data_IF_217341638513
#
_entry.id   IF_217341638513
#
_cell.length_a   1.000
_cell.length_b   1.000
_cell.length_c   1.000
_cell.angle_alpha   90.00
_cell.angle_beta   90.00
_cell.angle_gamma   90.00
#
_symmetry.space_group_name_H-M   'P 1'
#
loop_
_entity.id
_entity.type
_entity.pdbx_description
1 polymer ?
#
# COMPACT_ATOMS: atom_id res chain seq x y z
N UNK A 1 7.23 -29.53 -3.88
CA UNK A 1 8.74 -29.03 -4.04
C UNK A 1 9.30 -28.65 -5.29
N UNK A 2 9.43 -28.08 -5.74
CA UNK A 2 10.13 -27.67 -6.97
C UNK A 2 11.14 -27.69 -7.51
N UNK A 3 11.57 -28.45 -8.65
CA UNK A 3 13.55 -28.59 -8.93
C UNK A 3 14.23 -27.72 -8.74
N UNK A 4 15.37 -27.66 -8.92
CA UNK A 4 16.37 -26.11 -8.98
C UNK A 4 15.82 -25.77 -10.29
N UNK A 5 16.29 -26.86 -11.51
CA UNK A 5 15.80 -26.08 -12.62
C UNK A 5 14.68 -25.29 -12.77
N UNK A 6 13.43 -25.15 -11.94
CA UNK A 6 12.82 -24.45 -12.08
C UNK A 6 13.08 -22.86 -11.60
N UNK A 7 13.95 -23.09 -10.38
CA UNK A 7 14.47 -21.36 -10.29
C UNK A 7 15.36 -21.08 -10.95
N UNK A 8 15.72 -21.40 -11.97
CA UNK A 8 17.15 -21.11 -12.80
C UNK A 8 16.54 -20.84 -13.74
N UNK A 9 15.14 -21.16 -13.96
CA UNK A 9 14.79 -21.22 -14.94
C UNK A 9 13.62 -19.48 -15.13
N UNK A 10 13.24 -19.58 -13.53
CA UNK A 10 12.74 -18.08 -12.84
C UNK A 10 13.82 -16.73 -13.05
N UNK A 11 14.46 -17.39 -12.88
CA UNK A 11 16.22 -16.69 -12.91
C UNK A 11 16.31 -15.92 -13.87
N UNK A 12 16.23 -16.45 -15.27
CA UNK A 12 16.20 -16.09 -16.44
C UNK A 12 15.09 -15.37 -16.81
N UNK A 13 14.21 -15.60 -16.63
CA UNK A 13 13.00 -14.66 -17.05
C UNK A 13 13.21 -13.01 -16.02
N UNK A 14 13.64 -13.17 -14.89
CA UNK A 14 13.73 -11.90 -14.17
C UNK A 14 14.15 -11.34 -15.24
N UNK A 15 15.96 -11.77 -15.38
CA UNK A 15 16.76 -11.16 -16.30
C UNK A 15 16.24 -10.16 -17.52
N UNK A 16 15.37 -10.82 -17.98
CA UNK A 16 14.80 -10.37 -19.49
C UNK A 16 13.87 -9.72 -19.21
N UNK A 17 12.62 -9.50 -18.53
CA UNK A 17 11.97 -8.82 -17.89
C UNK A 17 12.79 -7.25 -17.16
N UNK A 18 13.78 -7.45 -16.52
CA UNK A 18 14.65 -6.19 -16.37
C UNK A 18 15.33 -5.81 -17.62
N UNK A 19 15.76 -6.42 -18.10
CA UNK A 19 16.56 -5.64 -19.44
C UNK A 19 15.53 -5.06 -20.46
N UNK A 20 14.39 -5.50 -20.33
CA UNK A 20 13.49 -4.99 -21.22
C UNK A 20 12.63 -4.01 -20.67
N UNK A 21 12.57 -3.64 -19.48
CA UNK A 21 11.79 -3.11 -18.48
C UNK A 21 10.40 -3.41 -18.36
N UNK A 22 10.06 -4.40 -18.93
CA UNK A 22 8.57 -5.17 -18.94
C UNK A 22 7.56 -5.23 -17.42
N UNK A 23 6.64 -5.29 -17.63
CA UNK A 23 6.31 -5.08 -16.20
C UNK A 23 5.92 -6.92 -15.86
N UNK A 24 6.16 -7.54 -14.79
CA UNK A 24 5.85 -8.96 -14.97
C UNK A 24 4.64 -9.50 -15.51
N UNK A 25 3.29 -8.73 -15.57
CA UNK A 25 2.19 -9.10 -16.30
C UNK A 25 2.05 -9.11 -17.63
N UNK A 26 2.81 -8.01 -18.55
CA UNK A 26 3.33 -8.09 -19.97
C UNK A 26 4.35 -9.13 -20.24
N UNK A 27 5.10 -9.69 -19.66
CA UNK A 27 5.81 -10.87 -20.59
C UNK A 27 4.90 -12.13 -20.22
N UNK A 28 3.91 -12.30 -19.75
CA UNK A 28 2.79 -13.45 -19.41
C UNK A 28 1.31 -12.93 -20.83
N UNK A 29 1.46 -11.73 -20.93
CA UNK A 29 0.16 -11.49 -22.06
C UNK A 29 0.36 -12.13 -23.37
N UNK A 30 -0.42 -12.78 -23.91
CA UNK A 30 -0.82 -13.65 -24.96
C UNK A 30 -0.62 -12.58 -26.36
N UNK A 31 -0.92 -11.51 -25.95
CA UNK A 31 -0.70 -10.46 -27.07
C UNK A 31 0.41 -9.96 -27.42
N UNK A 32 1.30 -10.08 -26.27
CA UNK A 32 3.13 -9.52 -26.66
C UNK A 32 3.95 -10.75 -27.72
N UNK A 33 4.94 -9.90 -27.97
CA UNK A 33 6.05 -11.07 -28.66
C UNK A 33 6.65 -12.00 -27.21
N UNK A 34 6.47 -11.14 -26.21
CA UNK A 34 7.73 -11.92 -25.14
C UNK A 34 6.62 -13.61 -24.59
N UNK A 35 5.31 -13.52 -25.42
CA UNK A 35 4.34 -15.02 -25.07
C UNK A 35 5.03 -15.82 -25.24
N UNK A 36 5.14 -16.92 -24.70
CA UNK A 36 5.56 -18.76 -24.71
C UNK A 36 7.13 -19.27 -25.27
N UNK A 37 7.95 -17.86 -24.90
CA UNK A 37 9.10 -18.22 -24.78
C UNK A 37 9.30 -19.95 -24.74
N UNK A 38 10.37 -20.53 -25.15
CA UNK A 38 10.96 -22.00 -25.04
C UNK A 38 11.26 -21.71 -23.57
N UNK A 39 11.26 -20.96 -22.98
CA UNK A 39 12.08 -20.80 -21.26
C UNK A 39 10.98 -20.99 -20.98
N UNK A 40 9.46 -20.00 -21.27
CA UNK A 40 8.40 -19.92 -20.03
C UNK A 40 7.40 -21.29 -20.57
N UNK A 41 7.64 -21.82 -21.50
CA UNK A 41 7.15 -23.58 -21.81
C UNK A 41 7.76 -24.53 -21.29
N UNK A 42 8.85 -24.59 -20.55
CA UNK A 42 9.57 -25.25 -20.19
C UNK A 42 9.25 -25.04 -18.21
N UNK A 43 8.99 -23.89 -18.11
CA UNK A 43 8.74 -23.72 -16.45
C UNK A 43 7.23 -24.22 -16.75
N UNK A 44 6.01 -24.16 -17.40
CA UNK A 44 5.34 -24.54 -17.32
C UNK A 44 5.12 -25.83 -17.01
N UNK A 45 5.52 -26.98 -17.99
CA UNK A 45 5.79 -28.18 -18.18
C UNK A 45 6.28 -28.39 -16.55
N UNK A 46 7.18 -27.95 -16.20
CA UNK A 46 7.81 -28.37 -14.32
C UNK A 46 6.45 -27.97 -13.24
N UNK A 47 6.00 -26.72 -13.56
CA UNK A 47 4.88 -26.30 -12.44
C UNK A 47 3.70 -26.97 -12.27
N UNK A 48 3.30 -27.23 -13.91
CA UNK A 48 2.14 -28.36 -14.20
C UNK A 48 2.48 -29.29 -12.95
N UNK A 49 3.46 -30.41 -13.42
CA UNK A 49 3.60 -31.32 -12.41
C UNK A 49 3.94 -31.17 -10.73
N UNK A 50 4.37 -29.73 -10.51
CA UNK A 50 4.55 -29.82 -9.11
C UNK A 50 3.53 -28.75 -8.56
N UNK A 51 2.16 -28.71 -8.99
CA UNK A 51 0.90 -28.15 -8.22
C UNK A 51 0.80 -29.08 -6.22
N UNK A 52 0.75 -28.13 -5.71
CA UNK A 52 0.25 -28.62 -4.25
C UNK A 52 -1.01 -28.13 -3.94
N UNK A 53 -1.60 -29.06 -3.15
CA UNK A 53 -3.29 -28.78 -2.71
C UNK A 53 -3.34 -27.66 -2.44
N UNK A 54 -2.50 -26.59 -1.82
CA UNK A 54 -2.10 -25.03 -1.70
C UNK A 54 -3.06 -24.54 -2.76
N UNK A 55 -1.99 -24.74 -3.65
CA UNK A 55 -2.21 -23.97 -5.48
C UNK A 55 -3.23 -24.35 -5.71
N UNK A 56 -3.66 -25.40 -6.06
CA UNK A 56 -5.42 -26.07 -6.39
C UNK A 56 -6.59 -24.93 -5.72
N UNK A 57 -6.55 -25.55 -4.24
CA UNK A 57 -7.14 -24.20 -3.65
C UNK A 57 -7.34 -23.02 -3.47
N UNK A 58 -6.43 -22.38 -3.71
CA UNK A 58 -6.36 -20.96 -3.97
C UNK A 58 -6.44 -20.21 -5.26
N UNK A 59 -5.70 -21.02 -6.48
CA UNK A 59 -6.10 -20.61 -8.09
C UNK A 59 -7.27 -21.17 -8.81
N UNK A 60 -7.79 -22.39 -8.46
CA UNK A 60 -7.92 -23.40 -9.28
C UNK A 60 -9.72 -22.57 -9.81
N UNK A 61 -10.20 -21.71 -8.94
CA UNK A 61 -11.48 -21.22 -9.41
C UNK A 61 -11.25 -20.14 -9.91
N UNK A 62 -10.12 -19.51 -9.70
CA UNK A 62 -10.05 -18.19 -10.44
C UNK A 62 -9.50 -18.73 -12.01
N UNK A 63 -9.35 -19.22 -12.36
CA UNK A 63 -9.12 -20.23 -13.64
C UNK A 63 -9.85 -20.13 -14.41
N UNK A 64 -10.83 -21.16 -13.62
CA UNK A 64 -12.41 -21.30 -14.52
C UNK A 64 -13.22 -20.32 -14.36
N UNK A 65 -13.25 -19.10 -13.56
CA UNK A 65 -14.13 -18.06 -13.75
C UNK A 65 -13.64 -16.64 -14.42
N UNK A 66 -12.07 -16.16 -14.31
CA UNK A 66 -11.73 -15.25 -14.83
C UNK A 66 -11.25 -15.23 -16.42
N UNK A 67 -11.65 -16.57 -17.14
CA UNK A 67 -10.75 -16.53 -18.57
C UNK A 67 -9.56 -16.24 -18.82
N UNK A 68 -8.86 -15.64 -17.82
CA UNK A 68 -7.61 -15.34 -18.55
C UNK A 68 -6.37 -16.32 -18.62
N UNK A 69 -5.77 -16.21 -19.99
CA UNK A 69 -4.82 -16.84 -20.94
C UNK A 69 -5.90 -17.62 -21.75
N UNK A 70 -6.93 -17.60 -21.22
CA UNK A 70 -8.44 -18.42 -21.90
C UNK A 70 -8.31 -18.32 -23.63
N UNK A 71 -8.17 -17.81 -24.03
CA UNK A 71 -7.68 -17.42 -25.63
C UNK A 71 -6.50 -17.64 -26.32
N UNK A 72 -5.58 -18.27 -25.52
CA UNK A 72 -4.13 -18.88 -25.83
C UNK A 72 -4.10 -20.56 -26.19
N UNK A 73 -5.17 -21.03 -26.26
CA UNK A 73 -4.92 -22.42 -26.38
C UNK A 73 -4.50 -23.13 -25.50
N UNK A 74 -4.50 -22.87 -24.34
CA UNK A 74 -3.66 -23.41 -22.83
C UNK A 74 -4.82 -24.34 -22.34
N UNK A 75 -4.43 -25.21 -21.73
CA UNK A 75 -5.65 -26.14 -21.09
C UNK A 75 -5.13 -25.40 -19.40
N UNK A 76 -6.45 -25.87 -18.63
CA UNK A 76 -6.41 -25.03 -17.49
C UNK A 76 -5.30 -24.62 -16.60
N UNK A 77 -4.37 -26.56 -16.14
CA UNK A 77 -3.56 -26.39 -15.84
C UNK A 77 -1.97 -25.39 -16.33
N UNK A 78 -2.18 -25.28 -17.39
CA UNK A 78 -1.36 -24.69 -17.79
C UNK A 78 -1.53 -23.10 -17.51
N UNK A 79 -2.83 -22.96 -17.65
CA UNK A 79 -3.13 -21.38 -16.98
C UNK A 79 -2.95 -20.96 -15.95
N UNK A 80 -3.25 -21.97 -15.17
CA UNK A 80 -3.13 -22.11 -13.35
C UNK A 80 -1.60 -21.86 -13.37
N UNK A 81 -0.74 -22.77 -14.19
CA UNK A 81 0.49 -22.52 -14.36
C UNK A 81 1.14 -21.45 -14.35
N UNK A 82 1.16 -20.84 -15.47
CA UNK A 82 1.19 -19.09 -15.79
C UNK A 82 1.02 -18.48 -14.53
N UNK A 83 -0.22 -18.53 -14.36
CA UNK A 83 -0.60 -17.71 -12.84
C UNK A 83 0.70 -17.86 -11.94
N UNK A 84 1.03 -18.96 -11.99
CA UNK A 84 1.73 -19.90 -9.99
C UNK A 84 2.95 -18.70 -10.73
N UNK A 85 3.89 -19.33 -12.06
CA UNK A 85 5.10 -18.67 -12.19
C UNK A 85 5.00 -17.04 -12.44
N UNK A 86 3.90 -16.25 -12.82
CA UNK A 86 3.39 -14.58 -12.24
C UNK A 86 3.97 -14.23 -11.15
N UNK A 87 3.25 -15.39 -10.12
CA UNK A 87 3.35 -15.01 -8.62
C UNK A 87 4.86 -15.48 -8.11
N UNK A 88 5.40 -16.58 -8.58
CA UNK A 88 6.64 -17.17 -7.75
C UNK A 88 7.72 -16.31 -8.52
N UNK A 89 7.51 -15.08 -9.99
CA UNK A 89 8.62 -14.41 -10.62
C UNK A 89 8.25 -12.80 -10.02
N UNK A 90 7.21 -12.50 -9.20
CA UNK A 90 7.15 -11.73 -8.67
C UNK A 90 7.00 -11.74 -6.95
N UNK A 91 7.16 -12.55 -6.30
CA UNK A 91 8.29 -13.08 -4.61
C UNK A 91 9.50 -12.89 -5.40
N UNK A 92 10.07 -13.11 -6.14
CA UNK A 92 11.61 -13.24 -6.32
C UNK A 92 12.05 -11.48 -7.01
N UNK A 93 11.25 -11.09 -7.38
CA UNK A 93 11.34 -9.22 -7.72
C UNK A 93 11.06 -8.55 -6.48
N UNK A 94 10.30 -8.92 -5.53
CA UNK A 94 9.88 -8.11 -4.74
C UNK A 94 10.51 -7.43 -3.65
N UNK A 95 11.81 -8.31 -3.06
CA UNK A 95 13.03 -7.68 -2.42
C UNK A 95 13.36 -6.63 -3.57
N UNK A 96 13.84 -6.67 -4.65
CA UNK A 96 14.41 -5.80 -5.96
C UNK A 96 13.65 -4.85 -6.06
N UNK A 97 12.24 -4.86 -6.37
CA UNK A 97 11.44 -3.57 -6.48
C UNK A 97 10.75 -2.70 -4.90
N UNK A 98 11.41 -3.33 -3.35
CA UNK A 98 11.33 -3.00 -2.47
C UNK A 98 12.48 -1.75 -1.90
N UNK A 99 13.98 -2.32 -2.51
CA UNK A 99 15.02 -1.76 -2.57
C UNK A 99 14.56 -0.65 -3.26
N UNK A 100 14.27 -0.46 -3.94
CA UNK A 100 13.99 0.45 -6.11
C UNK A 100 12.99 1.35 -5.11
N UNK A 101 12.58 0.98 -4.61
CA UNK A 101 11.69 2.20 -3.63
C UNK A 101 11.98 2.77 -3.12
N UNK A 102 13.48 2.69 -1.86
CA UNK A 102 13.96 3.18 -1.28
C UNK A 102 15.58 3.80 -1.49
N UNK A 103 15.18 3.71 -2.70
CA UNK A 103 16.49 4.18 -3.27
C UNK A 103 16.51 6.17 -3.18
N UNK A 104 18.02 6.61 -2.98
CA UNK A 104 18.27 8.13 -2.74
C UNK A 104 17.12 8.97 -3.89
N UNK A 105 16.82 10.17 -4.32
CA UNK A 105 16.58 10.69 -5.38
C UNK A 105 18.33 10.88 -5.56
N UNK A 106 18.40 10.96 -7.23
CA UNK A 106 19.57 11.21 -7.78
C UNK A 106 18.81 12.50 -9.09
N UNK A 107 20.16 13.01 -9.76
CA UNK A 107 19.37 14.32 -10.49
C UNK A 107 19.08 13.25 -12.09
N UNK A 108 20.02 12.32 -12.52
CA UNK A 108 19.72 11.40 -13.48
C UNK A 108 18.90 10.29 -13.58
N UNK A 109 17.75 10.22 -12.52
CA UNK A 109 16.37 9.72 -12.45
C UNK A 109 15.51 10.10 -13.81
N UNK A 110 14.72 9.10 -14.01
CA UNK A 110 14.00 9.43 -15.46
C UNK A 110 13.12 10.44 -15.21
N UNK A 111 12.38 10.62 -14.11
CA UNK A 111 11.54 12.17 -13.70
C UNK A 111 12.35 13.27 -13.68
N UNK A 112 13.17 13.18 -13.02
CA UNK A 112 14.38 14.26 -12.85
C UNK A 112 14.91 14.97 -13.89
N UNK A 113 15.02 14.06 -15.15
CA UNK A 113 15.85 14.29 -16.56
C UNK A 113 14.84 14.91 -17.30
N UNK A 114 13.89 14.41 -17.16
CA UNK A 114 12.43 15.46 -18.33
C UNK A 114 12.05 16.95 -17.62
N UNK A 115 11.75 16.40 -16.05
CA UNK A 115 11.52 17.67 -15.39
C UNK A 115 13.16 18.26 -14.61
N UNK A 116 13.40 18.97 -14.68
CA UNK A 116 14.90 19.41 -13.99
C UNK A 116 14.52 20.25 -13.12
N UNK A 117 13.51 21.21 -13.12
CA UNK A 117 12.71 22.03 -12.44
C UNK A 117 12.48 21.20 -10.97
N UNK A 118 11.78 19.98 -11.18
CA UNK A 118 11.57 19.24 -10.16
C UNK A 118 12.38 18.84 -9.03
N UNK A 119 13.70 19.00 -9.59
CA UNK A 119 14.97 18.44 -8.66
C UNK A 119 15.09 20.07 -7.52
N UNK A 120 14.54 21.13 -7.85
CA UNK A 120 14.60 22.33 -7.00
C UNK A 120 13.69 22.27 -5.93
N UNK A 121 12.72 21.11 -5.87
CA UNK A 121 11.65 21.37 -5.61
C UNK A 121 11.84 20.07 -4.04
N UNK A 122 13.09 18.91 -4.27
CA UNK A 122 13.11 18.20 -3.34
C UNK A 122 13.79 18.40 -2.09
N UNK A 123 13.02 18.28 -0.65
CA UNK A 123 14.10 18.04 0.27
C UNK A 123 14.53 16.69 0.42
N UNK A 124 15.34 16.62 0.83
CA UNK A 124 15.77 14.98 1.16
C UNK A 124 15.39 14.24 0.09
N UNK A 125 14.46 13.47 0.68
CA UNK A 125 13.71 12.01 0.07
C UNK A 125 12.21 12.39 -0.81
N UNK A 126 11.91 13.61 -0.72
CA UNK A 126 10.41 14.45 -0.35
C UNK A 126 10.61 15.77 -1.50
N UNK A 127 9.34 15.61 -2.48
CA UNK A 127 9.08 16.69 -2.87
C UNK A 127 7.91 17.61 -2.31
N UNK A 128 8.62 18.72 -2.34
CA UNK A 128 7.39 20.19 -2.10
C UNK A 128 6.47 20.23 -2.83
N UNK A 129 4.73 19.63 -2.60
CA UNK A 129 3.60 19.99 -3.14
C UNK A 129 3.01 21.46 -3.19
N UNK A 130 3.83 22.57 -2.81
CA UNK A 130 2.75 23.80 -2.98
C UNK A 130 2.74 24.40 -4.17
N UNK A 131 3.57 24.33 -5.23
CA UNK A 131 2.97 24.50 -6.46
C UNK A 131 2.37 23.94 -7.53
N UNK A 132 2.54 22.29 -6.81
CA UNK A 132 1.26 21.22 -7.73
C UNK A 132 -0.28 21.36 -7.34
N UNK A 133 -0.80 20.70 -8.40
CA UNK A 133 -1.80 20.04 -8.34
C UNK A 133 -2.40 18.95 -8.31
N UNK A 134 -2.65 18.04 -7.23
CA UNK A 134 -2.72 16.69 -6.68
C UNK A 134 -4.07 16.28 -8.32
N UNK A 135 -3.95 15.02 -8.99
CA UNK A 135 -4.69 14.71 -10.07
C UNK A 135 -6.19 14.05 -9.09
N UNK A 136 -7.24 13.65 -9.75
CA UNK A 136 -8.39 13.36 -9.04
C UNK A 136 -8.26 11.76 -9.11
N UNK A 137 -7.33 11.18 -9.32
CA UNK A 137 -6.77 10.03 -9.57
C UNK A 137 -6.30 9.61 -8.03
N UNK A 138 -5.71 10.68 -7.69
CA UNK A 138 -4.91 10.64 -6.09
C UNK A 138 -3.83 10.23 -6.34
N UNK A 139 -2.86 9.87 -7.37
CA UNK A 139 -1.69 8.80 -8.01
C UNK A 139 -0.90 10.21 -8.80
N UNK A 140 -0.93 11.45 -9.23
CA UNK A 140 -0.41 12.50 -9.66
C UNK A 140 -0.38 13.72 -9.39
N UNK A 141 0.76 14.25 -9.82
CA UNK A 141 0.91 15.63 -9.31
C UNK A 141 1.24 16.10 -10.78
N UNK A 142 0.09 17.26 -10.60
CA UNK A 142 0.70 18.40 -12.13
C UNK A 142 0.69 19.64 -11.61
N UNK A 143 2.36 20.05 -12.66
CA UNK A 143 2.75 21.21 -12.40
C UNK A 143 2.21 21.73 -13.46
N UNK A 144 2.99 22.83 -13.56
CA UNK A 144 2.78 24.29 -15.21
C UNK A 144 3.04 23.35 -16.20
N UNK A 145 4.63 22.72 -16.18
CA UNK A 145 5.22 22.37 -17.55
C UNK A 145 5.39 20.55 -17.81
N UNK A 146 5.03 19.96 -16.47
CA UNK A 146 5.29 18.70 -16.08
C UNK A 146 4.23 17.88 -15.43
N UNK A 147 4.16 16.26 -15.26
CA UNK A 147 3.38 15.65 -14.76
C UNK A 147 4.42 14.42 -13.57
N UNK A 148 4.03 14.42 -12.70
CA UNK A 148 4.91 13.64 -11.62
C UNK A 148 3.88 12.11 -10.87
N UNK A 149 4.22 11.19 -10.89
CA UNK A 149 3.77 10.25 -10.19
C UNK A 149 3.86 9.90 -8.96
N UNK A 150 3.03 10.03 -7.85
CA UNK A 150 3.34 9.98 -6.65
C UNK A 150 3.44 8.58 -6.49
N UNK A 151 4.27 8.13 -5.23
CA UNK A 151 4.81 6.73 -5.18
C UNK A 151 3.69 6.03 -5.01
N UNK A 152 3.45 4.66 -5.32
CA UNK A 152 2.67 3.79 -5.03
C UNK A 152 1.82 3.53 -3.73
N UNK A 153 2.47 3.41 -2.99
CA UNK A 153 2.08 3.31 -1.35
C UNK A 153 1.50 4.39 -0.62
N UNK A 154 1.30 5.46 -1.52
CA UNK A 154 0.58 6.55 -0.50
C UNK A 154 -0.74 6.61 -1.09
N UNK A 155 -1.54 7.31 -0.21
CA UNK A 155 -2.83 6.74 -0.49
C UNK A 155 -3.45 7.38 -1.79
N UNK A 156 -4.47 6.45 -2.64
CA UNK A 156 -5.09 6.69 -4.19
C UNK A 156 -5.97 7.42 -3.88
N UNK A 157 -6.76 8.01 -2.70
CA UNK A 157 -7.90 8.91 -2.54
C UNK A 157 -7.93 10.12 -2.70
N UNK A 158 -7.77 11.29 -3.57
CA UNK A 158 -7.82 12.89 -4.21
C UNK A 158 -8.38 13.27 -3.03
N UNK A 159 -9.55 13.21 -2.61
CA UNK A 159 -10.71 13.70 -1.13
C UNK A 159 -9.21 13.58 -0.29
N UNK A 160 -8.32 12.98 -0.01
CA UNK A 160 -7.50 12.89 1.44
C UNK A 160 -6.30 13.95 1.02
N UNK A 161 -5.99 14.04 0.36
CA UNK A 161 -5.26 14.95 -0.08
C UNK A 161 -5.85 16.73 -0.06
N UNK A 162 -6.94 16.57 -0.47
CA UNK A 162 -7.50 18.02 -0.50
C UNK A 162 -7.97 18.23 1.08
N UNK A 163 -8.40 17.21 1.76
CA UNK A 163 -8.26 17.33 3.26
C UNK A 163 -7.13 17.87 3.55
N UNK A 164 -5.79 17.02 3.85
CA UNK A 164 -4.68 17.16 4.27
C UNK A 164 -4.14 18.83 3.95
N UNK A 165 -4.44 19.55 2.92
CA UNK A 165 -4.05 21.03 2.18
C UNK A 165 -4.86 21.96 2.96
N UNK A 166 -6.62 21.21 3.31
CA UNK A 166 -7.09 22.18 3.81
C UNK A 166 -6.72 22.63 5.76
N UNK A 167 -6.21 21.35 6.27
CA UNK A 167 -6.13 21.07 7.73
C UNK A 167 -4.39 21.68 7.96
N UNK A 168 -3.54 21.60 6.92
CA UNK A 168 -2.25 21.77 7.54
C UNK A 168 -1.46 22.50 6.43
N UNK A 169 -2.08 22.92 4.93
CA UNK A 169 -2.12 24.01 4.09
C UNK A 169 -0.47 23.42 3.14
N UNK A 170 -0.66 23.36 1.84
CA UNK A 170 0.22 23.40 0.96
C UNK A 170 1.79 23.47 1.09
N UNK A 171 1.97 24.25 1.51
CA UNK A 171 3.91 25.15 2.03
C UNK A 171 4.24 23.87 2.67
N UNK A 172 3.40 23.05 3.63
CA UNK A 172 3.86 22.30 5.14
C UNK A 172 3.73 20.75 4.51
N UNK A 173 3.61 20.47 3.07
CA UNK A 173 3.55 19.09 2.85
C UNK A 173 4.67 18.63 2.20
N UNK A 174 5.14 17.47 1.89
CA UNK A 174 6.05 17.05 1.20
C UNK A 174 5.43 15.73 0.81
N UNK A 175 5.61 14.87 -0.55
CA UNK A 175 5.33 13.99 -0.58
C UNK A 175 6.39 12.99 -1.82
N UNK A 176 6.40 11.93 -1.38
CA UNK A 176 7.47 11.24 -2.21
C UNK A 176 6.84 10.94 -3.29
N UNK A 177 7.79 11.31 -4.64
CA UNK A 177 7.31 11.41 -6.23
C UNK A 177 8.02 9.76 -6.54
N UNK A 178 7.48 9.17 -7.67
CA UNK A 178 8.11 8.04 -8.52
C UNK A 178 9.43 8.38 -9.49
N UNK A 179 10.03 8.20 -9.28
CA UNK A 179 11.47 8.80 -9.75
C UNK A 179 11.63 7.88 -10.90
N UNK A 180 11.31 6.67 -11.15
CA UNK A 180 11.80 6.18 -12.04
C UNK A 180 10.60 5.91 -13.26
N UNK A 181 9.44 6.79 -13.00
CA UNK A 181 8.20 6.53 -13.66
C UNK A 181 8.20 8.03 -14.51
N UNK A 182 8.28 8.17 -15.86
CA UNK A 182 8.36 9.31 -16.41
C UNK A 182 7.55 9.55 -17.63
N UNK A 183 6.44 8.93 -17.09
CA UNK A 183 5.06 8.63 -18.30
C UNK A 183 3.98 9.81 -17.91
N UNK A 184 3.80 10.47 -18.89
CA UNK A 184 2.70 11.55 -19.17
C UNK A 184 1.39 11.14 -19.31
N UNK A 185 0.54 10.25 -19.25
CA UNK A 185 -0.55 9.86 -19.37
C UNK A 185 -1.28 9.61 -17.70
N UNK A 186 -2.25 10.33 -18.00
CA UNK A 186 -3.14 10.06 -16.33
C UNK A 186 -3.53 8.00 -16.97
N UNK A 187 -3.11 7.21 -16.89
CA UNK A 187 -3.53 5.96 -16.76
C UNK A 187 -4.62 6.01 -15.70
N UNK A 188 -5.81 6.24 -15.65
CA UNK A 188 -6.61 5.89 -15.02
C UNK A 188 -6.84 3.84 -15.11
N UNK A 189 -6.29 3.45 -13.87
CA UNK A 189 -6.60 1.81 -13.98
C UNK A 189 -7.94 2.39 -13.95
N UNK A 190 -9.10 1.36 -14.40
CA UNK A 190 -10.72 1.37 -14.14
C UNK A 190 -10.41 0.01 -13.81
N UNK A 191 -10.48 0.61 -11.78
CA UNK A 191 -10.68 -0.52 -10.87
C UNK A 191 -12.81 -0.55 -11.22
N UNK A 192 -12.34 -1.54 -11.75
CA UNK A 192 -14.24 -2.34 -11.87
C UNK A 192 -15.17 -1.86 -13.22
N UNK A 193 -15.26 -2.40 -14.39
CA UNK A 193 -16.15 -2.44 -14.82
C UNK A 193 -17.81 -2.11 -14.29
N UNK A 194 -18.46 -0.94 -14.00
CA UNK A 194 -19.29 -0.61 -13.78
C UNK A 194 -20.63 -1.39 -14.81
N UNK A 195 -20.82 -2.63 -14.66
CA UNK A 195 -22.07 -3.26 -15.70
C UNK A 195 -23.67 -2.48 -15.60
N UNK A 196 -23.78 -1.71 -14.70
CA UNK A 196 -25.02 -0.55 -14.89
C UNK A 196 -25.01 0.10 -13.62
N UNK A 197 -24.55 1.57 -14.16
CA UNK A 197 -24.86 2.81 -13.01
C UNK A 197 -25.78 2.75 -12.53
N UNK A 198 -26.26 3.09 -11.00
CA UNK A 198 -27.62 3.38 -10.49
C UNK A 198 -27.52 5.22 -10.85
N UNK A 199 -29.57 5.65 -11.47
CA UNK A 199 -29.41 6.81 -11.73
C UNK A 199 -28.89 7.67 -10.50
N UNK A 200 -28.31 8.52 -10.92
CA UNK A 200 -27.30 9.04 -9.66
C UNK A 200 -27.86 10.70 -9.11
N UNK A 201 -29.35 10.41 -9.89
CA UNK A 201 -30.39 11.57 -9.28
C UNK A 201 -31.13 11.08 -8.52
N UNK A 202 -31.59 10.00 -8.61
CA UNK A 202 -32.64 8.88 -7.65
C UNK A 202 -32.41 9.75 -6.41
N UNK A 203 -30.82 9.65 -5.04
CA UNK A 203 -31.05 10.09 -3.87
C UNK A 203 -31.03 11.36 -3.57
N UNK A 204 -30.63 12.35 -4.38
CA UNK A 204 -30.47 13.64 -4.37
C UNK A 204 -32.16 14.19 -4.79
N UNK A 205 -33.60 13.10 -5.67
CA UNK A 205 -34.63 13.89 -5.32
C UNK A 205 -35.68 12.71 -5.06
N UNK A 206 -35.07 11.60 -4.12
CA UNK A 206 -36.35 10.42 -3.68
C UNK A 206 -37.84 10.31 -4.37
N UNK A 207 -37.82 10.74 -5.50
CA UNK A 207 -38.57 10.46 -6.99
C UNK A 207 -38.96 9.22 -7.13
N UNK A 208 -39.66 7.81 -6.00
CA UNK A 208 -39.82 6.80 -6.65
C UNK A 208 -41.86 7.12 -6.63
N UNK A 209 -42.19 6.74 -8.00
CA UNK A 209 -43.56 6.97 -7.99
C UNK A 209 -44.09 5.37 -7.74
N UNK A 210 -45.25 5.57 -7.01
CA UNK A 210 -46.67 4.04 -6.94
C UNK A 210 -46.32 3.17 -7.95
N UNK A 211 -45.48 2.12 -7.51
CA UNK A 211 -45.36 0.83 -8.47
C UNK A 211 -43.97 0.99 -8.91
N UNK A 212 -43.18 1.52 -8.98
CA UNK A 212 -42.07 1.57 -9.52
C UNK A 212 -40.88 0.88 -8.31
N UNK A 213 -40.26 0.30 -8.96
CA UNK A 213 -39.13 -0.17 -8.32
C UNK A 213 -37.67 0.06 -8.96
N UNK A 214 -36.51 0.27 -8.04
CA UNK A 214 -35.59 0.78 -8.48
C UNK A 214 -34.39 -0.58 -8.11
N UNK A 215 -33.42 -0.84 -8.77
CA UNK A 215 -32.79 -1.86 -7.91
C UNK A 215 -31.55 -1.72 -8.57
N UNK A 216 -29.84 -1.97 -7.36
CA UNK A 216 -28.73 -2.33 -8.22
C UNK A 216 -28.01 -3.84 -7.51
N UNK A 217 -27.04 -4.57 -7.94
CA UNK A 217 -26.61 -5.50 -7.58
C UNK A 217 -25.52 -5.59 -7.55
N UNK A 218 -24.86 -5.90 -6.28
CA UNK A 218 -23.14 -5.81 -5.93
C UNK A 218 -23.22 -6.92 -5.17
N UNK A 219 -22.48 -7.95 -5.08
CA UNK A 219 -22.14 -8.64 -4.27
C UNK A 219 -20.42 -9.17 -3.78
N UNK A 220 -20.37 -8.95 -3.07
CA UNK A 220 -18.86 -9.54 -2.16
C UNK A 220 -19.41 -9.94 -0.89
N UNK A 221 -18.88 -11.71 -0.98
CA UNK A 221 -19.22 -12.29 0.45
C UNK A 221 -19.16 -12.83 1.90
N UNK A 222 -18.87 -11.84 2.83
CA UNK A 222 -18.49 -11.75 3.97
C UNK A 222 -19.25 -13.47 5.22
N UNK A 223 -18.25 -13.53 6.03
CA UNK A 223 -18.95 -14.70 6.97
C UNK A 223 -19.63 -14.46 7.95
N UNK A 224 -20.32 -15.74 8.69
CA UNK A 224 -21.51 -15.43 9.21
C UNK A 224 -22.14 -14.40 10.59
N UNK A 225 -20.24 -14.33 11.04
CA UNK A 225 -20.29 -13.23 12.50
C UNK A 225 -19.11 -12.67 12.87
N UNK A 226 -18.15 -11.83 12.51
CA UNK A 226 -17.75 -10.62 12.95
C UNK A 226 -17.51 -9.46 12.17
N UNK A 227 -17.53 -8.07 12.83
CA UNK A 227 -17.87 -6.91 12.68
C UNK A 227 -17.22 -6.56 11.09
N UNK A 228 -17.70 -5.82 10.15
CA UNK A 228 -17.01 -5.49 8.65
C UNK A 228 -15.98 -5.14 8.73
N UNK A 229 -15.68 -4.19 9.78
CA UNK A 229 -13.93 -3.87 9.36
C UNK A 229 -13.39 -4.72 10.03
N UNK A 230 -13.55 -5.76 11.18
CA UNK A 230 -12.63 -6.74 11.97
C UNK A 230 -12.32 -7.95 10.73
N UNK A 231 -13.24 -8.07 9.95
CA UNK A 231 -13.48 -9.10 9.10
C UNK A 231 -12.38 -8.89 7.85
N UNK A 232 -12.29 -7.20 7.28
CA UNK A 232 -11.61 -6.92 6.63
C UNK A 232 -10.07 -6.95 6.52
N UNK A 233 -10.16 -6.41 7.88
CA UNK A 233 -8.36 -6.25 7.93
C UNK A 233 -7.86 -7.70 7.99
N UNK A 234 -8.91 -8.85 8.87
CA UNK A 234 -8.27 -9.93 8.96
C UNK A 234 -8.25 -10.80 7.74
N UNK A 235 -8.94 -10.45 6.70
CA UNK A 235 -9.25 -11.06 5.07
C UNK A 235 -7.89 -10.33 4.06
N UNK A 236 -8.05 -9.37 4.72
CA UNK A 236 -6.38 -8.17 4.12
C UNK A 236 -5.01 -8.37 4.68
N UNK A 237 -4.65 -9.44 5.75
CA UNK A 237 -3.73 -9.50 6.01
C UNK A 237 -3.23 -8.48 7.05
N UNK A 238 -3.62 -7.91 7.78
CA UNK A 238 -3.48 -6.82 8.91
C UNK A 238 -3.13 -7.58 10.24
N UNK A 239 -2.36 -7.36 10.74
CA UNK A 239 -2.28 -7.98 12.40
C UNK A 239 -1.68 -7.40 13.27
N UNK A 240 -0.76 -6.46 13.10
CA UNK A 240 -0.61 -5.34 14.23
C UNK A 240 -0.20 -4.10 13.78
N UNK A 241 -0.50 -3.25 15.18
CA UNK A 241 -0.70 -1.78 15.19
C UNK A 241 0.03 -1.73 16.75
N UNK A 242 1.57 -0.81 16.48
CA UNK A 242 2.54 -0.82 17.37
C UNK A 242 2.49 0.63 17.49
N UNK A 243 1.95 1.02 18.95
CA UNK A 243 2.21 2.51 19.10
C UNK A 243 3.01 3.11 20.34
N UNK A 244 3.98 3.50 20.42
CA UNK A 244 4.39 4.29 21.34
C UNK A 244 4.70 5.28 21.36
N UNK A 245 5.17 5.78 22.76
CA UNK A 245 5.34 7.86 23.15
C UNK A 245 6.73 7.18 23.68
N UNK A 246 7.33 8.19 23.43
CA UNK A 246 9.14 8.64 24.21
C UNK A 246 9.01 9.77 24.72
N UNK A 247 8.96 10.43 25.75
CA UNK A 247 9.74 11.68 26.26
C UNK A 247 10.74 12.09 26.64
N UNK A 248 11.74 12.55 25.98
CA UNK A 248 13.03 13.07 26.55
C UNK A 248 12.92 14.73 27.16
N UNK A 249 12.93 14.89 28.29
CA UNK A 249 12.50 16.53 28.66
C UNK A 249 11.52 16.65 28.10
N UNK A 250 11.30 17.93 27.38
CA UNK A 250 10.29 18.50 26.62
C UNK A 250 9.81 18.22 25.53
N UNK A 251 10.85 17.24 24.79
CA UNK A 251 10.88 16.12 23.80
C UNK A 251 9.79 15.17 23.51
N UNK A 252 8.61 15.28 22.79
CA UNK A 252 7.71 14.17 22.69
C UNK A 252 8.20 13.63 21.77
N UNK A 253 8.34 12.53 21.22
CA UNK A 253 8.42 11.47 19.69
C UNK A 253 7.27 10.19 19.76
N UNK A 254 6.91 10.26 18.79
CA UNK A 254 5.72 9.12 18.45
C UNK A 254 6.46 8.62 17.46
N UNK A 255 5.77 7.08 17.69
CA UNK A 255 6.05 5.94 16.58
C UNK A 255 4.86 4.91 16.38
N UNK A 256 4.39 5.14 15.40
CA UNK A 256 3.07 4.33 15.02
C UNK A 256 3.64 3.18 14.15
N UNK A 257 3.46 1.78 13.99
CA UNK A 257 3.45 1.10 12.74
C UNK A 257 2.57 -0.35 12.64
N UNK A 258 1.58 -0.07 11.66
CA UNK A 258 1.48 -0.99 10.88
C UNK A 258 2.20 -2.48 10.44
N UNK A 259 1.79 -3.46 10.84
CA UNK A 259 2.47 -4.64 10.57
C UNK A 259 1.28 -5.16 9.66
N UNK A 260 1.53 -6.22 8.70
CA UNK A 260 0.71 -7.34 8.28
C UNK A 260 0.85 -8.29 9.37
N UNK A 261 -0.08 -9.58 8.89
CA UNK A 261 -0.40 -10.41 9.82
C UNK A 261 0.31 -11.86 9.51
N UNK A 262 1.03 -11.72 8.61
CA UNK A 262 1.79 -12.83 8.14
C UNK A 262 2.98 -12.30 7.27
N UNK A 263 4.21 -12.51 8.49
CA UNK A 263 5.59 -12.28 7.04
C UNK A 263 5.72 -13.75 6.31
N UNK A 264 5.93 -13.51 5.17
CA UNK A 264 6.21 -14.26 4.18
C UNK A 264 7.90 -14.55 4.21
N UNK A 265 8.44 -14.21 5.24
CA UNK A 265 9.89 -14.99 5.53
C UNK A 265 10.84 -13.99 4.54
N UNK A 266 10.84 -13.41 3.57
CA UNK A 266 11.06 -12.81 2.49
C UNK A 266 11.61 -11.70 2.67
N UNK A 267 10.15 -10.56 2.81
CA UNK A 267 9.61 -9.08 2.76
C UNK A 267 8.74 -8.97 3.95
N UNK A 268 9.34 -8.21 4.78
CA UNK A 268 7.71 -7.53 5.67
C UNK A 268 7.88 -6.38 5.26
N UNK A 269 6.71 -6.01 4.68
CA UNK A 269 6.50 -4.70 4.58
C UNK A 269 5.53 -3.84 5.82
N UNK A 270 6.02 -2.87 6.37
CA UNK A 270 5.18 -2.36 6.84
C UNK A 270 5.04 -1.25 6.82
N UNK A 271 3.92 0.03 7.01
CA UNK A 271 3.60 1.65 7.29
C UNK A 271 3.98 2.14 8.90
N UNK A 272 4.61 2.81 8.99
CA UNK A 272 5.38 3.86 9.70
C UNK A 272 4.76 5.46 9.91
N UNK A 273 4.29 6.02 10.64
CA UNK A 273 4.54 7.27 11.48
C UNK A 273 4.96 7.13 12.40
N UNK A 274 6.08 8.38 12.71
CA UNK A 274 6.46 9.02 12.98
C UNK A 274 6.27 10.28 13.71
N UNK A 275 6.09 11.25 14.30
CA UNK A 275 5.89 12.38 15.07
C UNK A 275 6.86 13.13 16.11
N UNK A 276 7.57 14.21 15.98
CA UNK A 276 8.11 14.93 17.15
C UNK A 276 7.64 16.45 17.50
N UNK A 277 7.15 16.26 18.73
CA UNK A 277 7.19 17.52 18.99
C UNK A 277 7.73 18.07 20.17
N UNK A 278 8.01 19.35 20.58
CA UNK A 278 8.12 20.08 21.71
C UNK A 278 7.16 20.22 22.67
N UNK A 279 6.86 19.90 23.49
CA UNK A 279 5.67 19.62 24.47
C UNK A 279 5.79 19.50 25.73
N UNK A 280 5.97 20.71 26.63
CA UNK A 280 6.31 20.21 28.27
C UNK A 280 4.83 19.60 28.30
N UNK A 281 5.47 18.64 29.71
CA UNK A 281 4.53 17.73 30.53
C UNK A 281 3.41 18.73 31.31
N UNK A 282 2.41 18.24 30.96
CA UNK A 282 0.66 18.51 30.99
C UNK A 282 0.16 19.24 29.63
N UNK A 283 1.37 19.87 28.54
CA UNK A 283 0.35 20.42 27.38
C UNK A 283 -0.66 19.55 26.78
N UNK A 284 -1.93 20.32 26.84
CA UNK A 284 -3.12 19.86 26.29
C UNK A 284 -2.82 19.64 24.42
N UNK A 285 -3.45 18.40 24.24
CA UNK A 285 -3.45 17.84 22.96
C UNK A 285 -4.12 18.68 21.74
N UNK A 286 -4.63 19.18 21.82
CA UNK A 286 -5.11 20.56 20.76
C UNK A 286 -4.29 21.64 20.82
N UNK A 287 -3.58 21.95 21.59
CA UNK A 287 -2.32 22.91 21.92
C UNK A 287 -1.18 22.73 21.62
N UNK A 288 -0.97 21.20 21.69
CA UNK A 288 0.52 20.37 20.94
C UNK A 288 0.35 20.67 19.74
N UNK A 289 1.61 21.03 19.30
CA UNK A 289 2.36 21.59 18.18
C UNK A 289 3.50 20.17 17.33
N UNK A 290 3.05 19.05 16.62
CA UNK A 290 4.05 18.30 16.03
C UNK A 290 5.07 19.64 15.28
N UNK A 291 6.98 19.45 15.38
CA UNK A 291 7.50 19.74 14.41
C UNK A 291 7.14 19.25 13.12
N UNK A 292 7.24 18.04 12.96
CA UNK A 292 6.80 17.42 11.69
C UNK A 292 6.13 15.73 12.51
N UNK A 293 5.38 15.10 11.67
CA UNK A 293 4.26 13.95 11.02
C UNK A 293 4.98 13.78 9.76
N UNK A 294 5.88 12.26 9.66
CA UNK A 294 6.67 11.69 9.02
C UNK A 294 5.88 10.19 8.58
N UNK A 295 5.39 10.03 7.52
CA UNK A 295 4.91 8.88 6.71
C UNK A 295 5.74 7.97 6.24
N UNK A 296 6.01 6.87 6.31
CA UNK A 296 7.52 6.03 5.95
C UNK A 296 6.87 4.69 5.89
N UNK A 297 7.51 4.19 4.39
CA UNK A 297 7.19 2.77 4.36
C UNK A 297 8.98 1.97 4.93
N UNK A 298 8.62 1.01 5.86
CA UNK A 298 9.63 0.24 5.94
C UNK A 298 10.02 -1.52 5.49
N UNK A 299 10.46 -1.91 4.88
CA UNK A 299 10.68 -2.69 4.41
C UNK A 299 11.73 -3.89 4.99
N UNK A 300 11.78 -4.91 5.77
CA UNK A 300 12.76 -6.22 6.39
C UNK A 300 12.70 -6.94 5.66
N UNK A 301 14.06 -7.61 5.01
CA UNK A 301 14.39 -8.73 4.52
C UNK A 301 14.70 -9.63 5.18
N UNK A 302 14.76 -11.42 4.83
CA UNK A 302 14.96 -12.45 5.20
C UNK A 302 14.94 -12.59 6.78
N UNK A 303 15.71 -12.42 7.54
CA UNK A 303 16.09 -13.02 9.18
C UNK A 303 15.62 -11.86 9.52
N UNK A 304 15.42 -10.53 9.37
CA UNK A 304 15.00 -8.95 9.74
C UNK A 304 13.51 -9.11 9.71
N UNK A 305 13.10 -9.49 8.60
CA UNK A 305 11.57 -9.85 8.88
C UNK A 305 11.08 -10.92 9.32
N UNK A 306 11.93 -11.67 9.66
CA UNK A 306 10.65 -12.63 11.14
C UNK A 306 11.75 -12.27 12.52
N UNK A 307 12.46 -10.99 12.60
CA UNK A 307 13.17 -10.36 13.70
C UNK A 307 12.04 -9.31 14.02
N UNK A 308 12.02 -8.61 13.32
CA UNK A 308 10.64 -7.51 13.32
C UNK A 308 9.35 -7.99 13.27
N UNK A 309 9.07 -9.25 12.92
CA UNK A 309 7.62 -9.52 13.38
C UNK A 309 7.31 -10.51 14.65
N UNK A 310 8.19 -10.78 15.17
CA UNK A 310 8.29 -11.92 16.44
C UNK A 310 9.03 -10.69 17.81
N UNK A 311 9.12 -9.34 17.34
CA UNK A 311 9.59 -8.23 18.17
C UNK A 311 8.47 -7.33 18.82
N UNK A 312 8.74 -6.41 19.71
CA UNK A 312 7.92 -5.53 19.92
C UNK A 312 8.73 -3.81 19.75
N UNK A 313 8.07 -2.82 18.80
CA UNK A 313 9.04 -1.74 19.14
C UNK A 313 9.25 -0.80 20.78
N UNK A 314 8.43 -1.77 21.81
CA UNK A 314 8.23 -1.18 23.38
C UNK A 314 9.95 -1.92 23.82
N UNK A 315 10.09 -3.23 23.14
CA UNK A 315 10.89 -3.94 24.01
C UNK A 315 12.48 -3.97 23.29
N UNK A 316 12.40 -3.93 21.94
CA UNK A 316 13.60 -3.82 21.27
C UNK A 316 13.18 -2.76 19.66
N UNK A 317 14.15 -2.18 19.21
CA UNK A 317 13.86 -1.54 18.14
C UNK A 317 14.78 -2.23 17.50
N UNK A 318 13.84 -3.24 16.18
CA UNK A 318 14.55 -3.76 15.21
C UNK A 318 14.66 -2.33 13.72
N UNK A 319 15.90 -2.41 13.31
CA UNK A 319 16.14 -1.44 12.13
C UNK A 319 15.63 -2.01 11.04
N UNK A 320 14.43 -1.11 9.92
CA UNK A 320 13.89 -1.73 8.91
C UNK A 320 15.36 -2.07 8.13
N UNK A 321 15.56 -2.77 7.06
CA UNK A 321 16.79 -3.14 6.31
C UNK A 321 16.66 -2.01 4.76
N UNK A 322 15.47 -1.42 5.04
CA UNK A 322 15.78 -0.30 4.37
C UNK A 322 13.97 0.41 4.33
N UNK A 323 14.02 1.93 4.59
CA UNK A 323 13.01 2.95 4.93
C UNK A 323 12.91 4.25 3.87
N UNK A 324 12.14 4.16 3.45
CA UNK A 324 11.57 5.67 2.98
C UNK A 324 10.36 6.13 3.17
N UNK A 325 10.50 7.48 3.04
CA UNK A 325 9.77 8.82 3.38
C UNK A 325 8.70 8.67 2.39
N UNK A 326 7.43 8.68 2.57
CA UNK A 326 6.26 8.42 1.78
C UNK A 326 5.66 9.94 1.78
N UNK A 327 5.51 10.79 3.38
CA UNK A 327 5.08 12.03 2.72
C UNK A 327 5.94 12.94 4.48
N UNK A 328 6.13 14.04 4.26
CA UNK A 328 6.16 14.72 5.42
C UNK A 328 5.43 15.72 5.72
N UNK A 329 4.98 15.89 6.97
CA UNK A 329 4.14 17.51 7.29
C UNK A 329 4.59 18.44 8.25
N UNK A 330 4.70 19.08 8.16
CA UNK A 330 5.69 19.96 8.89
C UNK A 330 4.96 20.96 10.04
N UNK A 331 5.09 21.57 10.75
CA UNK A 331 4.45 22.40 11.96
C UNK A 331 3.09 21.94 12.11
N UNK A 332 2.33 21.07 12.19
CA UNK A 332 1.00 20.72 12.28
C UNK A 332 0.63 20.56 13.40
N UNK A 333 -0.59 20.83 14.69
CA UNK A 333 -1.31 20.51 15.57
C UNK A 333 -0.90 19.05 15.57
N UNK A 334 -0.93 18.15 17.16
CA UNK A 334 -0.31 16.92 16.86
C UNK A 334 -1.88 16.26 17.68
N UNK A 335 -2.90 16.85 17.51
CA UNK A 335 -3.98 16.35 17.13
C UNK A 335 -4.56 15.99 15.71
N UNK A 336 -3.78 16.52 15.15
CA UNK A 336 -3.59 15.75 13.30
C UNK A 336 -3.02 14.31 13.42
N UNK A 337 -2.78 13.88 14.05
CA UNK A 337 -1.73 12.71 13.96
C UNK A 337 -2.86 11.73 13.98
N UNK A 338 -4.59 11.80 14.80
CA UNK A 338 -5.48 10.61 14.27
C UNK A 338 -5.82 10.69 12.73
N UNK A 339 -6.30 11.50 12.44
CA UNK A 339 -7.15 11.75 10.98
C UNK A 339 -6.15 11.45 10.57
N UNK A 340 -4.41 11.66 10.08
CA UNK A 340 -3.29 11.75 9.60
C UNK A 340 -3.23 9.80 9.59
N UNK A 341 -3.59 9.20 10.91
CA UNK A 341 -3.22 7.86 10.82
C UNK A 341 -4.07 6.75 10.32
N UNK A 342 -5.49 7.37 10.40
CA UNK A 342 -6.64 7.04 9.80
C UNK A 342 -6.79 6.78 8.38
N UNK A 343 -6.00 7.62 7.34
CA UNK A 343 -5.96 7.87 6.35
C UNK A 343 -4.45 6.98 5.47
N UNK A 344 -3.21 6.80 6.66
CA UNK A 344 -2.68 6.20 5.82
C UNK A 344 -2.48 4.73 6.41
N UNK A 345 -2.99 4.42 7.41
CA UNK A 345 -3.10 3.09 7.72
C UNK A 345 -3.98 2.12 6.95
N UNK A 346 -3.90 1.21 6.89
CA UNK A 346 -5.57 -0.31 6.52
C UNK A 346 -6.28 -0.72 7.14
N UNK A 347 -5.83 -1.44 8.37
CA UNK A 347 -6.24 -1.66 9.47
C UNK A 347 -7.44 -0.84 10.40
N UNK A 348 -8.25 -0.52 9.57
CA UNK A 348 -9.47 0.46 10.53
C UNK A 348 -9.86 0.05 11.67
N UNK A 349 -9.60 -1.52 12.34
CA UNK A 349 -10.48 -1.71 13.52
C UNK A 349 -9.34 -1.59 14.71
N UNK A 350 -8.08 -2.06 14.24
CA UNK A 350 -7.14 -1.22 15.03
C UNK A 350 -7.41 0.12 15.72
N UNK A 351 -6.77 0.86 14.38
CA UNK A 351 -6.94 2.46 14.35
C UNK A 351 -8.49 2.63 15.55
N UNK A 352 -9.44 1.95 14.97
CA UNK A 352 -10.49 2.39 15.99
C UNK A 352 -10.42 2.05 17.50
N UNK A 353 -9.54 0.77 17.99
CA UNK A 353 -9.68 0.15 18.71
C UNK A 353 -8.53 1.07 19.91
N UNK A 354 -7.57 1.46 19.16
CA UNK A 354 -6.44 2.59 19.65
C UNK A 354 -6.77 4.12 19.88
N UNK A 355 -7.79 4.14 19.72
CA UNK A 355 -8.66 5.48 19.85
C UNK A 355 -9.65 5.41 20.86
N UNK A 356 -10.52 4.72 20.53
CA UNK A 356 -11.57 3.87 21.65
C UNK A 356 -10.55 4.22 23.13
N UNK A 357 -9.46 3.40 23.39
CA UNK A 357 -8.31 2.95 23.99
C UNK A 357 -8.50 4.51 24.73
N UNK A 358 -7.68 5.19 23.81
CA UNK A 358 -6.81 6.34 24.52
C UNK A 358 -7.86 7.48 24.84
N UNK A 359 -9.64 7.34 24.15
CA UNK A 359 -10.00 8.26 24.10
C UNK A 359 -12.00 7.92 25.34
N UNK A 360 -11.72 6.87 25.34
CA UNK A 360 -12.81 6.39 26.16
C UNK A 360 -12.86 7.14 27.36
N UNK A 361 -13.92 7.87 27.83
CA UNK A 361 -14.25 8.98 29.14
C UNK A 361 -14.57 6.87 29.83
N UNK A 362 -13.61 6.54 31.14
CA UNK A 362 -14.01 5.50 31.72
C UNK A 362 -15.21 6.58 32.53
N UNK A 363 -16.38 5.67 32.36
CA UNK A 363 -17.23 5.72 33.57
C UNK A 363 -16.73 5.36 35.02
N UNK A 364 -16.42 5.85 36.23
CA UNK A 364 -15.67 5.85 36.93
C UNK A 364 -16.71 4.27 37.85
N UNK A 365 -17.51 3.45 36.88
CA UNK A 365 -18.07 2.41 37.76
C UNK A 365 -16.98 1.05 37.30
N UNK A 366 -16.27 1.00 36.82
CA UNK A 366 -15.56 0.14 36.00
C UNK A 366 -14.14 0.00 36.23
N UNK A 367 -13.24 0.87 37.27
CA UNK A 367 -12.03 0.71 37.91
C UNK A 367 -12.01 0.07 38.79
N UNK A 368 -13.41 -0.68 39.43
CA UNK A 368 -12.66 -1.31 40.89
C UNK A 368 -13.02 -2.36 40.98
N UNK A 369 -12.69 -3.43 39.93
CA UNK A 369 -12.70 -4.86 39.39
C UNK A 369 -11.91 -5.72 38.75
N UNK A 370 -10.58 -4.62 38.04
CA UNK A 370 -9.30 -5.13 37.53
C UNK A 370 -8.22 -4.80 38.28
N UNK A 371 -7.74 -4.33 39.45
CA UNK A 371 -6.76 -4.62 40.72
C UNK A 371 -6.44 -5.55 41.38
N UNK A 372 -6.58 -6.56 41.09
CA UNK A 372 -5.58 -7.50 41.77
C UNK A 372 -4.57 -8.19 41.09
#
# INVERSE_FOLDING_TARGET
MLPQRYWEIIDQILKEIESAQLSVYSCFDPSGDAYLTPLVREAIEIRVRGFSEKDEKDYRSTVETSGVYGRAGLTDDERMALILIGVDVKQQIQPRECQRCCESYHVDAPVFRKAPELWNLVRDDLVSVNSGVVAPSGQLIRYPSFLCRLHGHLPKHFILYETLFKVVGRNRLYLRVDQYDDSQSDVIYALEEVIRPMDPTFLKQLKIFRGEKKWGYYEVLPPEHPTDYQYWDYHQGFGKLEVVFKRNGDDLSCMIEELPREADGRVLTSLCLHATSKCPVDTDWNDAVADHIDGAIQFYFDERALERFDSNISVAECDASCRTHLFRIEETSLSNLLPIAKMFFQAESLLKDWVDDQFRFFKPSELQDKIV
#
